data_IF_345302833264
#
_entry.id   IF_345302833264
#
_cell.length_a   1.000
_cell.length_b   1.000
_cell.length_c   1.000
_cell.angle_alpha   90.00
_cell.angle_beta   90.00
_cell.angle_gamma   90.00
#
_symmetry.space_group_name_H-M   'P 1'
#
loop_
_entity.id
_entity.type
_entity.pdbx_description
1 polymer ?
#
# COMPACT_ATOMS: atom_id res chain seq x y z
N UNK A 1 15.13 0.52 -39.20
CA UNK A 1 15.26 -0.31 -38.15
C UNK A 1 13.41 -0.91 -37.50
N UNK A 2 12.85 -1.30 -37.97
CA UNK A 2 11.34 -1.39 -37.66
C UNK A 2 11.09 -2.70 -36.49
N UNK A 3 10.57 -1.91 -35.29
CA UNK A 3 10.23 -2.86 -34.43
C UNK A 3 9.13 -3.45 -34.24
N UNK A 4 9.01 -4.62 -35.11
CA UNK A 4 7.50 -5.46 -35.35
C UNK A 4 7.05 -5.57 -33.80
N UNK A 5 6.07 -4.97 -33.09
CA UNK A 5 5.01 -5.52 -31.78
C UNK A 5 4.78 -6.66 -31.58
N UNK A 6 5.60 -7.84 -32.13
CA UNK A 6 4.90 -9.59 -32.43
C UNK A 6 5.92 -9.54 -30.76
N UNK A 7 4.91 -10.23 -29.74
CA UNK A 7 5.50 -10.64 -28.90
C UNK A 7 4.70 -9.94 -27.17
N UNK A 8 3.92 -9.05 -27.44
CA UNK A 8 2.99 -8.27 -26.38
C UNK A 8 1.78 -9.67 -25.91
N UNK A 9 2.29 -10.32 -25.34
CA UNK A 9 1.39 -11.31 -24.32
C UNK A 9 0.38 -9.90 -23.44
N UNK A 10 -0.94 -10.58 -23.66
CA UNK A 10 -2.16 -10.34 -23.23
C UNK A 10 -1.41 -10.00 -21.76
N UNK A 11 -1.74 -9.15 -20.78
CA UNK A 11 -1.12 -8.66 -19.64
C UNK A 11 -2.09 -10.18 -18.76
N UNK A 12 -1.67 -10.88 -17.78
CA UNK A 12 -1.94 -11.96 -17.49
C UNK A 12 -3.00 -11.51 -16.33
N UNK A 13 -4.67 -12.27 -16.85
CA UNK A 13 -5.89 -11.67 -16.29
C UNK A 13 -5.36 -12.39 -14.82
N UNK A 14 -6.06 -10.92 -13.81
CA UNK A 14 -5.36 -11.24 -12.59
C UNK A 14 -6.51 -12.49 -12.28
N UNK A 15 -5.37 -13.55 -11.90
CA UNK A 15 -5.76 -14.70 -11.29
C UNK A 15 -6.75 -14.66 -10.12
N UNK A 16 -7.69 -15.75 -9.17
CA UNK A 16 -8.17 -15.58 -8.24
C UNK A 16 -7.18 -15.70 -7.06
N UNK A 17 -6.18 -16.23 -7.27
CA UNK A 17 -4.80 -16.15 -5.99
C UNK A 17 -4.23 -14.98 -5.68
N UNK A 18 -3.86 -14.00 -6.34
CA UNK A 18 -3.82 -12.56 -6.14
C UNK A 18 -4.80 -11.67 -5.26
N UNK A 19 -6.04 -11.89 -5.94
CA UNK A 19 -7.33 -11.21 -5.49
C UNK A 19 -7.53 -11.74 -3.57
N UNK A 20 -7.58 -13.34 -3.41
CA UNK A 20 -7.12 -13.85 -1.96
C UNK A 20 -5.93 -13.63 -1.30
N UNK A 21 -5.31 -13.81 -2.54
CA UNK A 21 -3.76 -12.71 -1.50
C UNK A 21 -3.75 -11.68 -0.87
N UNK A 22 -3.83 -10.95 -1.60
CA UNK A 22 -4.57 -9.21 -1.25
C UNK A 22 -5.48 -9.49 -0.18
N UNK A 23 -6.57 -10.12 -0.37
CA UNK A 23 -7.82 -10.45 1.06
C UNK A 23 -6.83 -10.53 2.44
N UNK A 24 -6.10 -11.96 2.12
CA UNK A 24 -5.54 -12.49 3.26
C UNK A 24 -4.99 -11.49 3.95
N UNK A 25 -3.53 -10.63 3.29
CA UNK A 25 -3.32 -9.32 3.64
C UNK A 25 -3.94 -8.22 4.43
N UNK A 26 -5.13 -7.45 4.04
CA UNK A 26 -5.75 -6.96 4.17
C UNK A 26 -6.67 -6.98 5.93
N UNK A 27 -7.15 -8.92 5.89
CA UNK A 27 -7.63 -9.72 7.18
C UNK A 27 -6.26 -9.74 8.33
N UNK A 28 -5.18 -9.52 7.90
CA UNK A 28 -4.16 -9.75 8.92
C UNK A 28 -3.91 -8.29 9.41
N UNK A 29 -3.83 -7.05 8.51
CA UNK A 29 -3.67 -5.93 8.80
C UNK A 29 -4.88 -5.43 9.95
N UNK A 30 -6.16 -5.78 9.33
CA UNK A 30 -7.02 -5.82 10.30
C UNK A 30 -6.84 -6.24 11.92
N UNK A 31 -6.42 -7.76 11.80
CA UNK A 31 -6.62 -8.53 12.89
C UNK A 31 -5.03 -7.48 13.82
N UNK A 32 -3.89 -6.81 13.20
CA UNK A 32 -3.10 -6.31 14.16
C UNK A 32 -3.58 -5.24 14.69
N UNK A 33 -4.75 -4.13 13.76
CA UNK A 33 -5.33 -3.12 14.33
C UNK A 33 -5.93 -3.59 15.52
N UNK A 34 -6.58 -4.36 15.79
CA UNK A 34 -7.69 -4.88 16.33
C UNK A 34 -7.16 -5.15 17.78
N UNK A 35 -5.45 -6.14 17.52
CA UNK A 35 -4.77 -6.65 18.64
C UNK A 35 -4.48 -5.56 19.31
N UNK A 36 -3.79 -4.05 18.48
CA UNK A 36 -3.52 -2.64 19.22
C UNK A 36 -4.22 -1.75 19.41
N UNK A 37 -6.08 -2.28 19.70
CA UNK A 37 -6.97 -1.73 20.49
C UNK A 37 -7.53 -0.58 19.42
N UNK A 38 -8.05 -0.91 17.92
CA UNK A 38 -8.39 0.17 17.01
C UNK A 38 -9.36 -0.28 17.05
N UNK A 39 -10.49 0.58 16.47
CA UNK A 39 -12.10 0.35 16.37
C UNK A 39 -12.48 0.82 15.24
N UNK A 40 -13.13 0.14 14.39
CA UNK A 40 -13.86 0.59 12.75
C UNK A 40 -14.39 1.75 13.49
N UNK A 41 -14.42 2.89 12.62
CA UNK A 41 -15.35 3.87 12.52
C UNK A 41 -15.17 4.97 11.23
N UNK A 42 -16.71 4.96 10.54
CA UNK A 42 -16.69 5.58 9.56
C UNK A 42 -16.72 7.09 9.59
N UNK A 43 -16.63 7.71 10.55
CA UNK A 43 -15.68 8.82 11.06
C UNK A 43 -14.81 9.34 11.17
N UNK A 44 -13.57 8.76 11.28
CA UNK A 44 -12.31 8.41 12.31
C UNK A 44 -12.12 9.94 13.47
N UNK A 45 -13.10 9.83 13.48
CA UNK A 45 -12.70 11.47 14.74
C UNK A 45 -11.83 11.12 15.60
N UNK A 46 -11.99 10.16 16.41
CA UNK A 46 -10.55 9.36 17.47
C UNK A 46 -10.06 9.08 17.56
N UNK A 47 -8.50 8.66 17.88
CA UNK A 47 -7.30 8.19 18.12
C UNK A 47 -7.61 6.99 18.08
N UNK A 48 -7.20 5.64 17.21
CA UNK A 48 -7.39 4.52 17.24
C UNK A 48 -8.67 4.08 16.75
N UNK A 49 -8.93 4.68 15.71
CA UNK A 49 -10.05 4.41 14.94
C UNK A 49 -8.93 3.59 13.38
N UNK A 50 -10.02 3.41 12.51
CA UNK A 50 -9.84 2.93 11.54
C UNK A 50 -10.90 2.82 10.11
N UNK A 51 -10.77 2.92 9.19
CA UNK A 51 -11.88 2.51 8.25
C UNK A 51 -11.46 1.90 6.86
N UNK A 52 -11.89 1.04 6.61
CA UNK A 52 -11.58 0.14 5.39
C UNK A 52 -12.82 0.82 4.45
N UNK A 53 -11.51 0.56 2.98
CA UNK A 53 -12.33 0.75 1.22
C UNK A 53 -12.84 2.29 1.49
N UNK A 54 -11.87 3.04 1.70
CA UNK A 54 -11.94 4.99 1.68
C UNK A 54 -11.35 5.14 0.32
N UNK A 55 -12.72 5.71 -0.83
CA UNK A 55 -12.29 6.29 -1.82
C UNK A 55 -11.16 7.38 -2.01
N UNK A 56 -10.77 7.29 -2.84
CA UNK A 56 -9.40 8.55 -3.55
C UNK A 56 -9.99 8.19 -4.61
N UNK A 57 -8.80 9.63 -5.35
CA UNK A 57 -8.46 10.11 -6.93
C UNK A 57 -7.11 8.96 -6.80
N UNK A 58 -7.15 8.24 -8.07
CA UNK A 58 -5.84 7.74 -8.01
C UNK A 58 -5.00 8.57 -9.38
N UNK A 59 -3.45 7.97 -9.18
CA UNK A 59 -2.81 8.78 -10.11
C UNK A 59 -3.18 9.23 -12.04
N UNK A 60 -4.13 8.48 -12.24
CA UNK A 60 -5.05 9.01 -13.50
C UNK A 60 -6.19 9.96 -13.28
N UNK A 61 -6.57 10.23 -11.93
CA UNK A 61 -7.72 11.17 -11.87
C UNK A 61 -9.51 9.96 -11.39
N UNK A 62 -8.76 8.80 -11.45
CA UNK A 62 -9.55 7.90 -11.54
C UNK A 62 -10.20 7.78 -10.24
N UNK A 63 -11.24 7.39 -10.06
CA UNK A 63 -11.80 6.42 -8.55
C UNK A 63 -11.45 5.49 -8.22
N UNK A 64 -10.36 5.75 -7.00
CA UNK A 64 -9.84 4.08 -6.59
C UNK A 64 -10.51 3.96 -5.07
N UNK A 65 -10.48 2.76 -4.42
CA UNK A 65 -10.49 2.07 -3.63
C UNK A 65 -9.03 1.95 -2.27
N UNK A 66 -9.09 2.66 -1.78
CA UNK A 66 -7.62 1.97 -0.59
C UNK A 66 -8.43 0.87 0.33
N UNK A 67 -7.47 0.31 0.88
CA UNK A 67 -7.60 -0.61 1.81
C UNK A 67 -8.13 -0.15 3.43
N UNK A 68 -7.02 0.73 3.60
CA UNK A 68 -7.27 1.00 5.30
C UNK A 68 -7.22 2.50 5.42
N UNK A 69 -7.75 3.68 5.97
CA UNK A 69 -7.00 4.71 7.00
C UNK A 69 -7.50 4.72 8.24
N UNK A 70 -6.11 5.61 8.67
CA UNK A 70 -6.34 5.09 10.53
C UNK A 70 -6.58 6.62 11.20
N UNK A 71 -6.51 6.54 12.45
CA UNK A 71 -6.16 7.77 12.80
C UNK A 71 -5.30 7.28 13.81
N UNK A 72 -3.90 7.75 13.90
CA UNK A 72 -3.03 7.49 14.69
C UNK A 72 -2.92 8.39 15.63
N UNK A 73 -2.64 8.18 16.87
CA UNK A 73 -2.64 8.97 18.13
C UNK A 73 -1.62 9.56 17.85
N UNK A 74 -0.41 9.93 16.90
CA UNK A 74 0.94 10.40 16.84
C UNK A 74 0.78 11.05 15.65
N UNK A 75 0.97 10.57 14.27
CA UNK A 75 1.10 10.38 13.20
C UNK A 75 -0.49 11.29 12.63
N UNK A 76 -1.60 11.07 13.49
CA UNK A 76 -3.14 11.40 12.92
C UNK A 76 -3.40 10.51 11.65
N UNK A 77 -4.54 11.14 10.81
CA UNK A 77 -4.41 10.38 9.47
C UNK A 77 -3.69 9.66 9.03
N UNK A 78 -3.67 8.40 8.57
CA UNK A 78 -2.67 7.61 8.21
C UNK A 78 -3.40 6.88 7.01
N UNK A 79 -3.13 6.82 5.88
CA UNK A 79 -3.19 5.88 4.86
C UNK A 79 -2.45 4.55 4.87
N UNK A 80 -2.83 3.61 4.50
CA UNK A 80 -2.28 2.13 4.46
C UNK A 80 -2.74 1.21 3.13
N UNK A 81 -1.27 1.63 2.23
CA UNK A 81 -1.99 0.85 1.07
C UNK A 81 -1.07 -0.51 0.98
N UNK A 82 -1.59 -1.77 1.28
CA UNK A 82 -0.74 -2.58 1.24
C UNK A 82 -1.14 -3.99 0.19
N UNK A 83 -0.15 -4.09 -0.56
CA UNK A 83 0.77 -4.88 -1.23
C UNK A 83 1.21 -6.17 -0.84
N UNK A 84 0.93 -7.21 -1.63
CA UNK A 84 1.38 -8.27 -1.72
C UNK A 84 2.08 -9.04 -2.40
N UNK A 85 3.21 -9.34 -2.45
CA UNK A 85 4.05 -10.50 -3.58
C UNK A 85 4.36 -11.80 -3.10
N UNK A 86 3.84 -12.63 -3.38
CA UNK A 86 3.89 -14.20 -2.68
C UNK A 86 5.20 -14.82 -3.74
N UNK A 87 5.26 -14.31 -4.98
CA UNK A 87 6.12 -15.00 -6.55
C UNK A 87 7.15 -14.01 -6.64
N UNK A 88 7.88 -14.27 -7.11
CA UNK A 88 8.91 -13.41 -8.10
C UNK A 88 8.40 -13.04 -9.01
N UNK A 89 8.04 -11.68 -9.79
CA UNK A 89 7.49 -11.03 -10.15
C UNK A 89 7.81 -9.71 -10.37
N UNK A 90 7.08 -8.49 -11.31
CA UNK A 90 7.13 -7.25 -11.53
C UNK A 90 6.55 -6.54 -10.74
N UNK A 91 6.60 -6.58 -9.42
CA UNK A 91 5.67 -5.69 -8.43
C UNK A 91 6.85 -4.92 -7.94
N UNK A 92 7.95 -5.07 -7.66
CA UNK A 92 8.98 -4.36 -7.93
C UNK A 92 9.26 -3.53 -8.96
N UNK A 93 8.52 -3.44 -9.95
CA UNK A 93 8.69 -2.48 -11.07
C UNK A 93 7.41 -1.47 -11.05
N UNK A 94 6.65 -1.33 -9.90
CA UNK A 94 5.53 -0.52 -9.47
C UNK A 94 5.98 0.22 -8.65
N UNK A 95 7.18 -0.06 -7.65
CA UNK A 95 7.57 0.89 -6.47
C UNK A 95 7.62 1.97 -6.93
N UNK A 96 7.85 2.65 -8.27
CA UNK A 96 7.86 3.78 -8.67
C UNK A 96 6.80 4.50 -8.58
N UNK A 97 5.85 3.91 -9.10
CA UNK A 97 4.08 4.05 -9.14
C UNK A 97 3.48 4.17 -7.53
N UNK A 98 3.46 3.00 -6.65
CA UNK A 98 3.20 3.38 -5.62
C UNK A 98 3.65 4.43 -5.25
N UNK A 99 4.78 5.11 -5.13
CA UNK A 99 5.63 6.00 -4.18
C UNK A 99 4.61 7.11 -5.44
N UNK A 100 4.29 7.20 -6.41
CA UNK A 100 3.66 8.65 -6.96
C UNK A 100 2.29 8.37 -6.52
N UNK A 101 1.57 7.47 -6.41
CA UNK A 101 0.19 7.24 -5.85
C UNK A 101 0.02 7.80 -4.18
N UNK A 102 0.96 7.36 -4.08
CA UNK A 102 1.53 8.00 -2.27
C UNK A 102 1.20 9.49 -2.50
N UNK A 103 1.89 10.28 -3.32
CA UNK A 103 2.19 11.34 -3.38
C UNK A 103 0.55 12.18 -3.23
N UNK A 104 -0.25 11.73 -4.49
CA UNK A 104 -1.50 11.95 -4.80
C UNK A 104 -2.64 11.73 -3.60
N UNK A 105 -2.50 10.55 -2.77
CA UNK A 105 -3.30 10.10 -1.25
C UNK A 105 -3.84 11.65 -1.02
N UNK A 106 -5.03 11.91 -0.37
CA UNK A 106 -5.73 12.25 -0.08
C UNK A 106 -4.91 13.32 1.42
N UNK A 107 -4.61 11.45 2.64
CA UNK A 107 -4.09 12.00 3.91
C UNK A 107 -2.22 12.57 3.87
N UNK A 108 -1.83 13.35 4.77
CA UNK A 108 -0.54 13.89 5.14
C UNK A 108 0.47 12.85 5.05
N UNK A 109 -0.15 11.58 5.42
CA UNK A 109 0.73 10.42 5.88
C UNK A 109 0.57 9.10 5.14
N UNK A 110 1.04 8.48 4.72
CA UNK A 110 0.73 7.62 3.89
C UNK A 110 1.91 6.19 4.28
N UNK A 111 1.60 4.94 4.13
CA UNK A 111 2.00 4.03 4.50
C UNK A 111 2.12 3.19 3.12
N UNK A 112 2.84 2.66 2.66
CA UNK A 112 3.20 1.80 1.36
C UNK A 112 3.87 0.15 2.28
N UNK A 113 2.68 -0.33 2.41
CA UNK A 113 3.01 -1.64 3.19
C UNK A 113 3.13 -2.81 1.99
N UNK A 114 4.40 -3.51 2.32
CA UNK A 114 5.33 -4.29 0.79
C UNK A 114 5.09 -5.53 1.98
N UNK A 115 4.58 -7.02 1.74
CA UNK A 115 4.15 -8.22 2.45
C UNK A 115 4.91 -9.21 1.31
N UNK A 116 5.42 -10.23 2.05
CA UNK A 116 5.55 -11.74 1.15
C UNK A 116 6.96 -11.60 0.64
N UNK A 117 7.40 -12.94 0.23
CA UNK A 117 8.97 -12.74 -0.37
C UNK A 117 9.51 -12.47 -2.05
N UNK A 118 8.10 -12.16 -2.75
CA UNK A 118 8.50 -11.91 -4.36
C UNK A 118 8.75 -10.99 -4.45
N UNK A 119 9.52 -10.36 -3.84
CA UNK A 119 10.37 -8.83 -4.36
C UNK A 119 11.69 -8.71 -4.27
N UNK A 120 12.25 -7.70 -4.80
CA UNK A 120 14.33 -7.88 -4.27
C UNK A 120 14.00 -7.25 -3.53
N UNK A 121 14.91 -7.67 -2.50
CA UNK A 121 15.59 -6.68 -1.20
C UNK A 121 15.99 -5.30 -1.82
N UNK A 122 16.75 -5.17 -2.74
CA UNK A 122 17.02 -4.61 -2.91
C UNK A 122 16.27 -2.96 -3.64
N UNK A 123 15.11 -3.75 -4.39
CA UNK A 123 13.94 -2.74 -4.77
C UNK A 123 13.18 -2.43 -3.74
N UNK A 124 13.27 -2.65 -2.15
CA UNK A 124 12.40 -2.33 -1.46
C UNK A 124 13.54 -1.21 -0.67
N UNK A 125 14.73 -2.05 -0.60
CA UNK A 125 15.30 -0.68 0.09
C UNK A 125 15.74 0.72 -0.59
N UNK A 126 15.45 0.50 -2.08
CA UNK A 126 15.14 1.99 -2.93
C UNK A 126 13.75 2.27 -2.86
N UNK A 127 12.72 1.89 -2.43
CA UNK A 127 11.87 2.26 -2.20
C UNK A 127 11.61 2.96 -1.00
N UNK A 128 12.19 2.36 0.17
CA UNK A 128 12.12 3.11 1.36
C UNK A 128 13.08 4.76 1.71
N UNK A 129 14.09 4.46 0.70
CA UNK A 129 14.92 5.39 0.28
C UNK A 129 14.37 6.71 -0.36
N UNK A 130 13.23 6.30 -1.47
CA UNK A 130 12.82 7.09 -2.02
C UNK A 130 11.80 7.49 -1.21
N UNK A 131 11.09 6.84 -0.57
CA UNK A 131 9.96 7.65 0.37
C UNK A 131 9.73 8.54 1.46
N UNK A 132 12.08 8.89 2.05
CA UNK A 132 12.43 9.70 2.43
C UNK A 132 12.78 11.28 2.16
N UNK A 133 12.33 10.69 0.77
CA UNK A 133 12.91 12.05 -0.37
C UNK A 133 11.53 13.01 -0.05
N UNK A 134 10.63 12.33 -0.56
CA UNK A 134 8.94 13.17 0.03
C UNK A 134 9.08 14.77 0.66
N UNK A 135 8.90 15.42 0.01
CA UNK A 135 9.20 16.90 0.74
C UNK A 135 7.95 17.47 1.22
N UNK A 136 6.20 16.78 0.72
CA UNK A 136 5.58 17.31 0.71
C UNK A 136 4.50 16.66 1.10
N UNK A 137 4.91 15.08 1.50
CA UNK A 137 4.07 13.74 2.47
C UNK A 137 4.88 13.08 3.19
N UNK A 138 4.80 12.64 4.24
CA UNK A 138 5.09 11.39 5.01
C UNK A 138 4.61 10.19 4.41
N UNK A 139 5.51 9.52 3.56
CA UNK A 139 5.58 8.75 3.37
C UNK A 139 6.49 7.94 3.70
N UNK A 140 6.04 6.61 4.59
CA UNK A 140 6.68 5.32 5.35
C UNK A 140 6.15 3.70 4.46
N UNK A 141 7.31 3.32 4.22
CA UNK A 141 8.03 1.82 3.41
C UNK A 141 7.75 0.65 4.35
N UNK A 142 7.16 -0.15 4.99
CA UNK A 142 7.05 -0.87 5.57
C UNK A 142 6.34 -2.25 5.52
N UNK A 143 7.12 -3.32 5.97
CA UNK A 143 6.82 -4.99 5.95
C UNK A 143 5.54 -5.16 6.96
N UNK A 144 5.02 -6.09 7.14
CA UNK A 144 3.61 -6.50 8.50
C UNK A 144 4.81 -5.93 9.96
N UNK A 145 5.70 -6.37 10.19
CA UNK A 145 7.13 -6.44 11.01
C UNK A 145 7.01 -4.93 11.85
N UNK A 146 7.72 -4.26 10.69
CA UNK A 146 7.90 -3.04 10.89
C UNK A 146 6.45 -1.95 11.26
N UNK A 147 5.81 -2.33 10.83
CA UNK A 147 4.00 -1.94 10.80
C UNK A 147 3.46 -1.91 12.45
N UNK A 148 3.77 -3.36 12.79
CA UNK A 148 3.31 -3.46 14.01
C UNK A 148 4.13 -2.89 14.81
N UNK A 149 5.09 -2.68 14.56
CA UNK A 149 6.31 -2.03 15.79
C UNK A 149 6.17 -0.58 15.88
N UNK A 150 5.42 -0.61 14.70
CA UNK A 150 5.16 1.23 14.27
C UNK A 150 3.63 1.55 15.30
N UNK A 151 2.82 1.18 14.96
CA UNK A 151 1.38 0.83 15.42
C UNK A 151 1.36 1.26 17.43
#
# INVERSE_FOLDING_TARGET
>A
MQYTLDGFETPPELTTEEEKSNQQLQKRIREILNEFGYVEDNKLVNAKTFKCRVPYEDLYGLKAISAFVINHPIDGLTRIEPHQQQVSGSVDRKFPFFLQSANKAPEQNVIILIEGQGHKKAAFEWLKSEAKKCATKNVKCYDLAEFSLWL
#
